data_IF_879805882249
#
_entry.id   IF_879805882249
#
_cell.length_a   1.000
_cell.length_b   1.000
_cell.length_c   1.000
_cell.angle_alpha   90.00
_cell.angle_beta   90.00
_cell.angle_gamma   90.00
#
_symmetry.space_group_name_H-M   'P 1'
#
loop_
_entity.id
_entity.type
_entity.pdbx_description
1 polymer ?
#
# COMPACT_ATOMS: atom_id res chain seq x y z
N UNK A 1 44.25 8.60 -24.89
CA UNK A 1 43.87 10.14 -24.25
C UNK A 1 44.12 10.97 -25.23
N UNK A 2 43.44 11.22 -25.79
CA UNK A 2 43.55 12.63 -27.34
C UNK A 2 41.68 13.09 -27.05
N UNK A 3 42.07 14.27 -26.73
CA UNK A 3 40.94 15.68 -27.74
C UNK A 3 39.92 15.70 -26.66
N UNK A 4 39.46 16.61 -26.15
CA UNK A 4 38.98 17.91 -26.50
C UNK A 4 38.39 18.85 -25.74
N UNK A 5 39.07 20.09 -25.03
CA UNK A 5 38.94 21.25 -24.97
C UNK A 5 37.64 22.14 -25.51
N UNK A 6 37.08 23.23 -24.32
CA UNK A 6 38.06 24.26 -23.59
C UNK A 6 36.97 24.99 -22.85
N UNK A 7 37.19 25.43 -22.05
CA UNK A 7 37.50 27.09 -21.36
C UNK A 7 36.82 28.00 -21.43
N UNK A 8 36.90 28.99 -20.97
CA UNK A 8 36.29 29.83 -19.34
C UNK A 8 35.80 30.77 -19.76
N UNK A 9 35.70 31.45 -18.31
CA UNK A 9 35.50 33.08 -18.33
C UNK A 9 34.29 33.43 -18.17
N UNK A 10 33.78 34.91 -17.42
CA UNK A 10 34.83 35.60 -16.56
C UNK A 10 34.13 36.58 -15.53
N UNK A 11 34.44 36.80 -14.75
CA UNK A 11 34.11 38.05 -13.86
C UNK A 11 33.26 39.03 -14.15
N UNK A 12 32.51 39.88 -14.29
CA UNK A 12 32.82 41.57 -13.68
C UNK A 12 31.27 42.11 -13.21
N UNK A 13 31.06 42.66 -12.30
CA UNK A 13 30.27 43.90 -11.46
C UNK A 13 29.59 44.74 -12.59
N UNK A 14 28.49 45.41 -12.49
CA UNK A 14 27.89 46.50 -12.59
C UNK A 14 26.52 46.81 -12.21
N UNK A 15 26.42 47.54 -10.96
CA UNK A 15 25.01 47.94 -10.49
C UNK A 15 24.21 49.43 -11.66
N UNK A 16 23.03 48.43 -11.92
CA UNK A 16 22.36 49.98 -12.19
C UNK A 16 20.81 50.13 -12.02
N UNK A 17 20.61 51.07 -10.94
CA UNK A 17 19.25 51.37 -10.45
C UNK A 17 18.19 51.84 -11.57
N UNK A 18 16.96 51.51 -12.25
CA UNK A 18 16.30 52.20 -12.51
C UNK A 18 14.30 51.61 -12.16
N UNK A 19 14.65 52.63 -11.79
CA UNK A 19 12.65 53.28 -11.03
C UNK A 19 11.59 52.33 -12.67
N UNK A 20 10.92 51.40 -11.60
CA UNK A 20 9.52 51.18 -12.41
C UNK A 20 8.46 50.50 -11.19
N UNK A 21 7.29 51.26 -11.51
CA UNK A 21 6.43 51.76 -10.32
C UNK A 21 5.21 50.45 -9.58
N UNK A 22 4.70 50.37 -8.45
CA UNK A 22 3.97 49.47 -7.94
C UNK A 22 2.81 48.89 -8.74
N UNK A 23 2.78 47.58 -8.52
CA UNK A 23 1.92 46.65 -9.32
C UNK A 23 0.99 46.30 -8.22
N UNK A 24 0.04 46.58 -7.90
CA UNK A 24 -0.71 46.22 -6.81
C UNK A 24 -1.12 44.91 -6.67
N UNK A 25 -0.59 44.21 -5.49
CA UNK A 25 -0.52 42.76 -5.38
C UNK A 25 -1.97 42.54 -4.97
N UNK A 26 -2.88 41.78 -6.15
CA UNK A 26 -4.28 41.75 -5.65
C UNK A 26 -4.28 40.40 -4.89
N UNK A 27 -4.85 40.14 -3.97
CA UNK A 27 -4.79 39.10 -2.63
C UNK A 27 -5.27 37.74 -3.26
N UNK A 28 -4.73 36.68 -3.64
CA UNK A 28 -5.14 35.37 -4.10
C UNK A 28 -6.64 35.35 -3.91
N UNK A 29 -7.38 35.26 -4.86
CA UNK A 29 -8.74 34.80 -4.77
C UNK A 29 -8.76 32.98 -4.39
N UNK A 30 -9.21 33.10 -3.16
CA UNK A 30 -9.77 31.21 -3.01
C UNK A 30 -10.54 30.69 -3.54
N UNK A 31 -10.26 29.61 -4.69
CA UNK A 31 -10.42 29.15 -5.16
C UNK A 31 -11.45 27.90 -4.09
N UNK A 32 -13.16 27.93 -4.43
CA UNK A 32 -13.53 27.30 -2.90
C UNK A 32 -13.21 25.77 -3.72
N UNK A 33 -12.43 24.98 -2.36
CA UNK A 33 -12.41 23.52 -2.70
C UNK A 33 -13.66 23.05 -2.67
N UNK A 34 -14.01 22.29 -3.63
CA UNK A 34 -15.73 21.44 -4.35
C UNK A 34 -15.14 20.18 -3.20
N UNK A 35 -15.52 20.30 -2.35
CA UNK A 35 -15.67 18.65 -1.34
C UNK A 35 -16.31 18.40 -2.42
N UNK A 36 -15.71 17.09 -2.57
CA UNK A 36 -16.75 16.05 -3.23
C UNK A 36 -17.29 15.31 -1.97
N UNK A 37 -18.82 15.68 -1.77
CA UNK A 37 -19.51 14.84 -0.90
C UNK A 37 -19.53 13.28 -1.33
N UNK A 38 -18.51 12.60 -0.77
CA UNK A 38 -18.59 10.92 -0.96
C UNK A 38 -20.05 10.82 -1.05
N UNK A 39 -20.90 10.49 -2.03
CA UNK A 39 -22.37 9.71 -2.11
C UNK A 39 -21.96 8.83 -0.87
N UNK A 40 -22.51 8.27 0.15
CA UNK A 40 -22.76 7.24 0.62
C UNK A 40 -22.41 5.56 -0.31
N UNK A 41 -21.31 4.88 -0.79
CA UNK A 41 -21.44 3.97 -1.27
C UNK A 41 -22.36 3.03 -0.66
N UNK A 42 -23.21 2.68 -1.45
CA UNK A 42 -23.93 1.62 -0.77
C UNK A 42 -23.58 0.24 -0.32
N UNK A 43 -23.29 -0.34 1.02
CA UNK A 43 -23.27 -0.88 1.86
C UNK A 43 -23.50 -2.62 0.84
N UNK A 44 -22.44 -2.58 0.73
CA UNK A 44 -22.18 -4.35 -0.42
C UNK A 44 -22.39 -5.08 1.14
N UNK A 45 -22.20 -5.48 1.85
CA UNK A 45 -22.11 -6.64 3.06
C UNK A 45 -22.53 -5.62 4.00
N UNK A 46 -23.95 -6.86 4.42
CA UNK A 46 -25.42 -6.36 5.57
C UNK A 46 -23.35 -6.63 7.09
N UNK A 47 -23.80 -5.74 8.18
CA UNK A 47 -23.21 -6.04 8.72
C UNK A 47 -23.21 -7.52 9.94
N UNK A 48 -24.14 -8.22 9.36
CA UNK A 48 -24.36 -9.67 9.99
C UNK A 48 -23.62 -10.37 8.88
N UNK A 49 -23.22 -9.87 7.99
CA UNK A 49 -22.14 -10.76 7.07
C UNK A 49 -21.18 -10.37 7.22
N UNK A 50 -20.66 -9.44 7.45
CA UNK A 50 -19.45 -8.79 8.50
C UNK A 50 -18.71 -9.37 9.09
N UNK A 51 -20.03 -9.45 10.12
CA UNK A 51 -19.43 -10.31 11.97
C UNK A 51 -19.10 -11.52 11.44
N UNK A 52 -19.88 -12.34 10.51
CA UNK A 52 -19.77 -13.54 9.88
C UNK A 52 -18.16 -14.01 9.09
N UNK A 53 -18.24 -12.38 8.13
CA UNK A 53 -16.69 -12.54 7.56
C UNK A 53 -15.71 -13.08 8.39
N UNK A 54 -15.39 -11.51 9.29
CA UNK A 54 -14.57 -11.56 10.08
C UNK A 54 -14.67 -12.66 11.13
N UNK A 55 -15.50 -12.94 11.83
CA UNK A 55 -15.61 -13.89 12.93
C UNK A 55 -14.40 -14.94 13.14
N UNK A 56 -13.80 -15.39 11.51
CA UNK A 56 -12.41 -16.49 11.91
C UNK A 56 -11.03 -15.77 12.46
N UNK A 57 -11.26 -14.43 12.26
CA UNK A 57 -10.00 -13.80 12.45
C UNK A 57 -10.05 -12.68 13.64
N UNK A 58 -11.67 -12.46 13.69
CA UNK A 58 -11.62 -11.40 15.05
C UNK A 58 -10.88 -11.45 16.60
N UNK A 59 -10.00 -12.82 16.86
CA UNK A 59 -9.33 -12.95 17.70
C UNK A 59 -7.84 -12.49 17.41
N UNK A 60 -7.38 -12.12 16.68
CA UNK A 60 -6.02 -12.32 15.95
C UNK A 60 -5.65 -10.54 16.33
N UNK A 61 -4.76 -10.03 16.42
CA UNK A 61 -3.78 -9.36 17.25
C UNK A 61 -4.32 -8.09 16.14
N UNK A 62 -4.17 -7.21 15.97
CA UNK A 62 -4.73 -5.93 15.09
C UNK A 62 -3.53 -5.81 13.90
N UNK A 63 -2.59 -6.01 13.91
CA UNK A 63 -1.73 -5.67 13.48
C UNK A 63 -1.17 -7.18 11.85
N UNK A 64 -1.94 -8.37 12.52
CA UNK A 64 -2.04 -9.69 12.23
C UNK A 64 -3.59 -8.97 10.76
N UNK A 65 -4.51 -8.61 12.12
CA UNK A 65 -5.48 -8.74 10.87
C UNK A 65 -5.71 -7.59 9.81
N UNK A 66 -4.76 -6.21 9.85
CA UNK A 66 -4.35 -5.77 8.73
C UNK A 66 -3.45 -5.94 7.71
N UNK A 67 -2.46 -7.16 8.15
CA UNK A 67 -2.48 -8.11 7.11
C UNK A 67 -3.19 -8.50 6.71
N UNK A 68 -3.97 -9.49 7.09
CA UNK A 68 -4.71 -10.47 6.08
C UNK A 68 -5.48 -9.85 5.22
N UNK A 69 -6.11 -8.43 6.11
CA UNK A 69 -7.45 -8.08 5.02
C UNK A 69 -6.36 -7.11 3.72
N UNK A 70 -4.95 -6.87 4.13
CA UNK A 70 -4.56 -6.16 2.88
C UNK A 70 -3.85 -6.89 2.02
N UNK A 71 -3.50 -8.50 2.57
CA UNK A 71 -3.15 -9.37 1.70
C UNK A 71 -4.31 -10.24 0.90
N UNK A 72 -5.76 -10.24 1.60
CA UNK A 72 -6.72 -10.84 1.11
C UNK A 72 -7.07 -9.82 -0.34
N UNK A 73 -6.62 -8.76 -0.76
CA UNK A 73 -6.59 -8.37 -1.52
C UNK A 73 -5.49 -8.80 -3.19
N UNK A 74 -4.54 -9.53 -2.95
CA UNK A 74 -4.17 -10.35 -3.74
C UNK A 74 -4.01 -11.16 -3.70
N UNK A 75 -5.18 -12.56 -3.81
CA UNK A 75 -5.08 -13.77 -3.50
C UNK A 75 -3.89 -14.65 -4.40
N UNK A 76 -3.82 -14.10 -5.79
CA UNK A 76 -2.44 -14.81 -6.32
C UNK A 76 -1.62 -14.97 -5.35
N UNK A 77 -0.89 -14.05 -4.69
CA UNK A 77 0.20 -13.84 -4.39
C UNK A 77 -0.08 -14.74 -3.33
N UNK A 78 -1.36 -14.86 -2.44
CA UNK A 78 -1.19 -15.38 -1.04
C UNK A 78 -1.09 -16.82 -1.61
N UNK A 79 -1.45 -17.22 -2.93
CA UNK A 79 -1.79 -18.86 -2.83
C UNK A 79 -0.19 -19.16 -3.30
N UNK A 80 1.07 -18.43 -3.66
CA UNK A 80 2.30 -18.36 -4.50
C UNK A 80 2.99 -18.54 -2.95
N UNK A 81 2.60 -17.76 -2.10
CA UNK A 81 3.11 -17.48 -0.87
C UNK A 81 3.16 -18.54 0.03
N UNK A 82 1.67 -19.69 0.13
CA UNK A 82 1.30 -20.48 0.25
C UNK A 82 2.10 -21.67 -0.22
N UNK A 83 2.70 -21.91 -1.13
CA UNK A 83 3.03 -22.74 -2.25
C UNK A 83 4.15 -22.92 -2.09
N UNK A 84 4.99 -21.72 -1.62
CA UNK A 84 6.09 -21.57 -1.61
C UNK A 84 6.42 -21.97 0.09
N UNK A 85 5.84 -21.67 0.85
CA UNK A 85 6.10 -21.90 2.38
C UNK A 85 6.14 -23.43 2.55
N UNK A 86 5.16 -24.23 1.84
CA UNK A 86 4.92 -25.64 1.69
C UNK A 86 5.93 -26.17 0.84
N UNK A 87 6.88 -25.84 0.10
CA UNK A 87 7.73 -26.36 -0.42
C UNK A 87 9.39 -26.12 0.16
N UNK A 88 9.18 -25.06 1.09
CA UNK A 88 10.25 -24.52 1.87
C UNK A 88 10.05 -24.88 3.47
N UNK A 89 9.50 -26.15 3.98
CA UNK A 89 8.82 -26.53 5.30
C UNK A 89 10.38 -26.15 6.77
N UNK A 90 11.50 -26.00 5.94
CA UNK A 90 12.78 -25.55 6.97
C UNK A 90 13.41 -24.23 6.96
N UNK A 91 12.92 -23.11 6.00
CA UNK A 91 13.10 -22.13 5.89
C UNK A 91 12.49 -21.32 7.11
N UNK A 92 13.01 -20.55 8.00
CA UNK A 92 12.51 -20.22 8.79
C UNK A 92 13.69 -18.73 9.54
N UNK A 93 13.14 -17.38 10.23
CA UNK A 93 13.91 -16.93 10.89
C UNK A 93 14.77 -15.81 9.69
N UNK A 94 16.06 -16.36 9.78
CA UNK A 94 16.60 -14.96 8.43
C UNK A 94 16.66 -15.88 7.79
N UNK A 95 17.07 -16.96 7.10
CA UNK A 95 16.69 -17.70 5.75
C UNK A 95 15.60 -17.42 5.23
N UNK A 96 14.30 -17.28 6.01
CA UNK A 96 13.18 -16.61 5.58
C UNK A 96 13.19 -15.42 5.29
N UNK A 97 13.48 -14.49 6.07
CA UNK A 97 14.00 -12.74 6.07
C UNK A 97 14.30 -12.56 4.68
N UNK A 98 15.78 -13.33 4.32
CA UNK A 98 16.36 -13.12 3.22
C UNK A 98 15.65 -13.66 1.94
N UNK A 99 15.27 -14.49 2.05
CA UNK A 99 14.11 -15.31 1.11
C UNK A 99 12.93 -14.20 0.05
N UNK A 100 12.43 -14.12 1.68
CA UNK A 100 11.20 -13.26 0.99
C UNK A 100 11.81 -11.75 0.38
N UNK A 101 12.90 -11.74 0.71
CA UNK A 101 13.95 -10.10 0.33
C UNK A 101 13.65 -10.10 -1.32
N UNK A 102 13.25 -11.55 -1.48
CA UNK A 102 13.71 -11.85 -3.31
C UNK A 102 12.55 -11.74 -3.74
N UNK A 103 11.36 -11.77 -3.18
CA UNK A 103 10.35 -11.75 -4.28
C UNK A 103 9.87 -10.47 -4.03
N UNK A 104 8.45 -10.26 -5.31
CA UNK A 104 7.91 -9.15 -5.86
C UNK A 104 6.61 -9.54 -4.73
N UNK A 105 6.53 -10.01 -4.21
CA UNK A 105 5.12 -9.56 -3.49
C UNK A 105 5.35 -8.70 -2.68
N UNK A 106 4.03 -8.00 -2.27
CA UNK A 106 3.68 -7.19 -1.49
C UNK A 106 4.38 -7.18 0.13
N UNK A 107 4.56 -6.26 1.03
CA UNK A 107 4.97 -6.44 2.47
C UNK A 107 3.83 -7.20 2.94
N UNK A 108 2.58 -7.23 2.71
CA UNK A 108 1.41 -8.11 2.81
C UNK A 108 1.78 -9.70 3.11
N UNK A 109 1.79 -10.04 2.03
CA UNK A 109 2.21 -11.55 1.70
C UNK A 109 3.72 -11.97 2.05
N UNK A 110 4.47 -11.23 2.29
CA UNK A 110 5.75 -12.13 2.48
C UNK A 110 5.93 -12.25 3.78
N UNK A 111 5.01 -11.17 5.13
CA UNK A 111 5.17 -11.25 6.10
C UNK A 111 4.09 -12.45 6.77
N UNK A 112 3.08 -13.10 6.06
CA UNK A 112 2.35 -13.88 6.35
C UNK A 112 3.22 -15.47 5.69
N UNK A 113 4.19 -15.53 5.67
CA UNK A 113 5.24 -16.11 5.63
C UNK A 113 5.79 -16.72 6.64
N UNK A 114 5.55 -16.05 7.76
CA UNK A 114 6.13 -16.01 9.23
C UNK A 114 5.07 -17.23 10.02
N UNK A 115 3.70 -16.74 9.27
CA UNK A 115 2.77 -17.13 9.99
C UNK A 115 1.86 -18.37 9.17
N UNK A 116 2.64 -19.30 8.99
CA UNK A 116 2.24 -20.56 8.11
C UNK A 116 1.00 -21.10 8.08
N UNK A 117 0.29 -21.23 9.00
CA UNK A 117 -0.92 -21.79 9.96
C UNK A 117 -2.55 -20.22 9.38
N UNK A 118 -1.84 -19.28 8.97
CA UNK A 118 -3.08 -18.12 8.65
C UNK A 118 -2.59 -18.41 7.05
N UNK A 119 -1.20 -17.86 6.53
CA UNK A 119 -1.48 -18.84 5.12
C UNK A 119 -2.12 -19.58 4.47
N UNK A 120 -1.94 -20.54 5.36
CA UNK A 120 -2.80 -22.33 4.75
C UNK A 120 -4.40 -21.83 4.84
N UNK A 121 -4.72 -21.34 5.72
CA UNK A 121 -6.14 -20.95 6.28
C UNK A 121 -6.68 -19.93 4.86
N UNK A 122 -5.61 -19.07 4.63
CA UNK A 122 -6.08 -18.27 3.14
C UNK A 122 -6.24 -19.29 2.00
N UNK A 123 -4.93 -19.81 2.18
CA UNK A 123 -4.64 -20.44 0.61
C UNK A 123 -6.34 -21.65 0.69
N UNK A 124 -6.25 -21.94 1.95
CA UNK A 124 -7.39 -23.07 1.60
C UNK A 124 -9.10 -22.80 1.54
N UNK A 125 -8.95 -21.30 1.95
CA UNK A 125 -10.48 -21.12 1.94
C UNK A 125 -10.67 -19.31 0.74
N UNK A 126 -10.54 -20.08 -0.70
CA UNK A 126 -10.03 -19.06 -1.32
C UNK A 126 -11.20 -17.71 -1.68
N UNK A 127 -12.87 -18.42 -1.75
CA UNK A 127 -13.73 -18.01 -1.59
C UNK A 127 -13.66 -17.19 -0.65
N UNK A 128 -13.49 -17.39 0.51
CA UNK A 128 -13.71 -16.46 2.08
C UNK A 128 -12.75 -15.41 1.94
N UNK A 129 -11.28 -15.51 0.70
CA UNK A 129 -10.65 -14.16 0.84
C UNK A 129 -10.89 -13.38 -0.26
N UNK A 130 -11.36 -13.85 -1.37
CA UNK A 130 -11.89 -13.09 -1.95
C UNK A 130 -12.73 -12.15 -1.44
N UNK A 131 -13.68 -12.45 -1.01
CA UNK A 131 -14.69 -11.70 0.11
C UNK A 131 -14.29 -11.15 1.02
N UNK A 132 -13.15 -11.55 1.85
CA UNK A 132 -12.25 -10.50 2.40
C UNK A 132 -12.27 -8.95 1.87
N UNK A 133 -11.06 -9.55 0.82
CA UNK A 133 -10.93 -8.49 -0.32
C UNK A 133 -12.00 -7.09 -0.84
N UNK A 134 -12.74 -8.46 -1.04
CA UNK A 134 -14.20 -7.66 -1.16
C UNK A 134 -14.55 -6.76 -0.31
N UNK A 135 -14.82 -7.27 0.56
CA UNK A 135 -15.32 -6.34 1.52
C UNK A 135 -14.49 -5.42 2.45
N UNK A 136 -13.20 -5.29 2.34
CA UNK A 136 -11.94 -4.47 2.81
C UNK A 136 -11.92 -2.98 1.31
N UNK A 137 -11.98 -3.60 0.34
CA UNK A 137 -11.73 -2.57 -0.43
C UNK A 137 -13.40 -1.28 -0.89
N UNK A 138 -14.22 -2.39 -0.20
CA UNK A 138 -15.66 -1.67 -0.86
C UNK A 138 -16.13 -0.80 0.42
N UNK A 139 -15.44 -1.13 1.79
CA UNK A 139 -16.52 -0.94 3.41
C UNK A 139 -15.51 -1.37 3.96
N UNK A 140 -14.10 -0.39 3.93
CA UNK A 140 -13.13 -0.19 4.71
C UNK A 140 -13.09 -0.26 5.93
N UNK A 141 -14.25 1.02 6.73
CA UNK A 141 -14.59 1.27 7.68
C UNK A 141 -15.12 0.52 8.35
N UNK A 142 -16.05 -0.53 8.08
CA UNK A 142 -16.92 -1.47 8.30
C UNK A 142 -16.07 -2.31 8.94
N UNK A 143 -14.68 -2.78 8.63
CA UNK A 143 -13.70 -3.93 8.82
C UNK A 143 -12.66 -3.75 9.52
N UNK A 144 -12.17 -2.47 10.03
CA UNK A 144 -10.88 -1.95 10.47
C UNK A 144 -11.80 -1.11 11.99
#
# INVERSE_FOLDING_TARGET
>A
MKSTCSRPGALLTALVFALSPALAQQPPAASPSATAAANPAAKTFSQQDLDRLLAPIALYPDALLAQILMASTYPLEVVEAARWSKANPKVTGKALEDAMAKQSWDPAERALTSVPQVLQQMNDNLDWMQKLGDAFLRQQQDVM
#
